data_IF_079484862519
#
_entry.id   IF_079484862519
#
_cell.length_a   1.000
_cell.length_b   1.000
_cell.length_c   1.000
_cell.angle_alpha   90.00
_cell.angle_beta   90.00
_cell.angle_gamma   90.00
#
_symmetry.space_group_name_H-M   'P 1'
#
loop_
_entity.id
_entity.type
_entity.pdbx_description
1 polymer ?
#
# COMPACT_ATOMS: atom_id res chain seq x y z
N UNK A 1 6.75 -12.05 11.71
CA UNK A 1 5.44 -13.02 11.81
C UNK A 1 4.83 -12.58 13.27
N UNK A 2 5.32 -13.00 14.48
CA UNK A 2 4.49 -12.29 15.73
C UNK A 2 3.81 -11.13 15.43
N UNK A 3 4.28 -9.96 14.65
CA UNK A 3 3.26 -9.27 14.74
C UNK A 3 2.28 -9.07 13.86
N UNK A 4 2.26 -9.71 12.78
CA UNK A 4 1.34 -9.77 11.91
C UNK A 4 -0.04 -10.52 12.59
N UNK A 5 0.40 -11.18 13.29
CA UNK A 5 -0.43 -12.40 14.47
C UNK A 5 -1.27 -11.81 15.59
N UNK A 6 -0.67 -10.08 16.03
CA UNK A 6 -1.61 -9.64 16.66
C UNK A 6 -2.49 -9.14 15.80
N UNK A 7 -1.76 -8.09 14.83
CA UNK A 7 -3.17 -7.43 13.82
C UNK A 7 -3.96 -8.47 12.93
N UNK A 8 -4.01 -10.07 12.92
CA UNK A 8 -4.64 -10.58 12.62
C UNK A 8 -5.94 -11.29 13.20
N UNK A 9 -5.31 -11.30 14.78
CA UNK A 9 -6.24 -11.54 15.57
C UNK A 9 -7.21 -10.37 16.05
N UNK A 10 -7.11 -9.23 15.81
CA UNK A 10 -7.82 -7.81 16.11
C UNK A 10 -8.47 -7.50 14.74
N UNK A 11 -8.00 -7.66 13.54
CA UNK A 11 -8.64 -7.53 12.42
C UNK A 11 -9.36 -8.58 11.44
N UNK A 12 -8.98 -9.72 11.51
CA UNK A 12 -9.38 -10.46 10.96
C UNK A 12 -10.80 -10.90 10.54
N UNK A 13 -12.19 -10.01 11.68
CA UNK A 13 -13.64 -10.31 12.06
C UNK A 13 -14.09 -9.56 11.03
N UNK A 14 -12.96 -8.48 10.17
CA UNK A 14 -13.35 -7.36 9.41
C UNK A 14 -13.02 -8.04 8.30
N UNK A 15 -12.58 -9.00 7.80
CA UNK A 15 -12.33 -9.88 6.26
C UNK A 15 -13.70 -10.85 6.09
N UNK A 16 -14.66 -10.55 7.21
CA UNK A 16 -15.99 -11.24 6.68
C UNK A 16 -16.78 -10.69 6.59
N UNK A 17 -16.89 -9.35 6.48
CA UNK A 17 -17.08 -8.12 5.99
C UNK A 17 -17.39 -7.47 4.57
N UNK A 18 -18.59 -7.12 3.72
CA UNK A 18 -17.58 -6.32 2.69
C UNK A 18 -16.40 -5.49 2.43
N UNK A 19 -15.88 -5.59 1.64
CA UNK A 19 -14.01 -4.58 1.51
C UNK A 19 -14.09 -3.31 1.60
N UNK A 20 -15.52 -2.83 1.19
CA UNK A 20 -15.82 -1.40 0.94
C UNK A 20 -16.00 -1.07 3.23
N UNK A 21 -17.12 -1.78 4.05
CA UNK A 21 -16.79 -1.23 5.28
C UNK A 21 -16.00 -2.00 5.94
N UNK A 22 -15.00 -2.74 5.55
CA UNK A 22 -13.83 -3.18 6.06
C UNK A 22 -12.85 -1.92 6.11
N UNK A 23 -12.72 -1.08 5.07
CA UNK A 23 -11.86 -0.06 4.70
C UNK A 23 -12.40 1.05 5.38
N UNK A 24 -13.64 1.31 5.25
CA UNK A 24 -14.33 2.10 6.25
C UNK A 24 -14.09 2.49 7.88
N UNK A 25 -14.37 1.18 8.09
CA UNK A 25 -13.94 1.15 9.75
C UNK A 25 -12.35 0.91 10.01
N UNK A 26 -11.55 0.69 9.21
CA UNK A 26 -10.26 1.06 9.30
C UNK A 26 -9.89 2.36 9.08
N UNK A 27 -10.33 3.41 8.32
CA UNK A 27 -10.08 4.33 8.01
C UNK A 27 -10.92 5.45 9.72
N UNK A 28 -11.55 4.87 9.84
CA UNK A 28 -12.22 5.28 11.25
C UNK A 28 -11.33 5.09 12.42
N UNK A 29 -11.13 3.94 12.59
CA UNK A 29 -10.15 3.64 13.59
C UNK A 29 -8.36 4.39 13.70
N UNK A 30 -7.91 4.21 12.35
CA UNK A 30 -6.89 5.34 11.69
C UNK A 30 -6.76 6.70 12.33
N UNK A 31 -7.87 7.27 11.57
CA UNK A 31 -8.14 8.86 11.94
C UNK A 31 -8.48 9.19 13.36
N UNK A 32 -8.87 8.15 13.80
CA UNK A 32 -9.05 8.19 15.69
C UNK A 32 -8.18 8.17 16.35
N UNK A 33 -7.10 7.00 16.05
CA UNK A 33 -5.63 6.89 16.87
C UNK A 33 -5.12 8.53 16.55
N UNK A 34 -4.91 8.57 15.46
CA UNK A 34 -4.26 10.27 14.51
C UNK A 34 -4.41 11.20 15.26
N UNK A 35 -6.05 11.28 16.06
CA UNK A 35 -6.67 12.64 16.39
C UNK A 35 -6.33 12.26 17.71
N UNK A 36 -6.01 11.62 18.72
CA UNK A 36 -6.19 10.99 19.98
C UNK A 36 -4.63 11.62 20.44
N UNK A 37 -3.65 10.50 19.51
CA UNK A 37 -2.06 10.77 19.70
C UNK A 37 -1.61 12.73 19.35
N UNK A 38 -2.91 12.90 18.51
CA UNK A 38 -2.13 14.47 17.93
C UNK A 38 -2.64 15.43 19.27
N UNK A 39 -4.17 15.35 19.30
CA UNK A 39 -4.58 15.52 21.10
C UNK A 39 -3.53 15.74 21.92
N UNK A 40 -3.31 14.77 22.05
CA UNK A 40 -1.91 14.22 23.45
C UNK A 40 -0.94 14.60 23.75
N UNK A 41 -0.61 14.78 22.76
CA UNK A 41 1.32 15.07 22.15
C UNK A 41 1.60 16.42 22.03
N UNK A 42 0.57 17.27 21.51
CA UNK A 42 0.93 18.77 21.26
C UNK A 42 -0.30 19.81 21.92
N UNK A 43 0.61 20.53 22.05
CA UNK A 43 -0.07 21.57 22.84
C UNK A 43 -1.58 22.59 21.70
N UNK A 44 -2.43 22.30 22.65
CA UNK A 44 -3.76 22.69 21.12
C UNK A 44 -4.22 24.21 21.51
N UNK A 45 -3.38 25.04 22.58
CA UNK A 45 -3.83 26.40 22.80
C UNK A 45 -2.40 27.24 22.10
N UNK A 46 -1.67 26.50 21.92
CA UNK A 46 -0.51 26.91 21.21
C UNK A 46 -0.61 26.59 19.26
N UNK A 47 -0.90 25.65 19.12
CA UNK A 47 -1.54 25.68 17.73
C UNK A 47 -2.60 26.14 17.12
N UNK A 48 -3.46 26.30 18.14
CA UNK A 48 -4.66 27.06 17.90
C UNK A 48 -4.40 28.98 17.44
N UNK A 49 -3.27 29.08 18.58
CA UNK A 49 -2.78 30.30 18.28
C UNK A 49 -2.13 30.36 17.35
N UNK A 50 -0.76 29.47 16.65
CA UNK A 50 0.11 29.92 15.38
C UNK A 50 -0.82 29.54 14.41
N UNK A 51 -1.67 28.82 14.65
CA UNK A 51 -2.55 28.84 13.52
C UNK A 51 -3.95 29.93 12.89
N UNK A 52 -4.07 30.99 13.94
CA UNK A 52 -4.61 32.17 13.65
C UNK A 52 -3.47 33.30 13.41
N UNK A 53 -2.38 32.61 13.94
CA UNK A 53 -1.53 34.16 13.30
C UNK A 53 -1.38 33.84 12.08
N UNK A 54 -0.77 32.78 11.27
CA UNK A 54 -0.81 32.32 10.09
C UNK A 54 -1.84 32.73 9.30
N UNK A 55 -2.80 32.53 9.60
CA UNK A 55 -4.23 32.83 8.84
C UNK A 55 -4.24 34.10 8.77
N UNK A 56 -3.67 35.12 9.68
CA UNK A 56 -4.06 36.20 9.43
C UNK A 56 -2.75 37.24 8.93
N UNK A 57 -1.59 36.70 9.25
CA UNK A 57 -0.14 36.80 8.30
C UNK A 57 -0.97 36.75 6.71
N UNK A 58 -1.70 35.70 6.19
CA UNK A 58 -1.92 35.58 5.20
C UNK A 58 -3.00 36.50 4.19
N UNK A 59 -3.47 37.12 5.38
CA UNK A 59 -4.97 38.21 4.91
C UNK A 59 -3.83 39.21 4.72
N UNK A 60 -2.77 39.91 5.73
CA UNK A 60 -2.32 41.11 5.71
C UNK A 60 -1.61 41.23 4.52
N UNK A 61 -0.57 40.10 3.84
CA UNK A 61 -0.17 39.63 2.75
C UNK A 61 -0.96 39.68 1.59
N UNK A 62 -2.37 39.30 1.24
CA UNK A 62 -3.71 40.10 0.29
C UNK A 62 -3.87 41.48 0.29
N UNK A 63 -3.80 42.16 1.44
CA UNK A 63 -3.86 43.68 1.53
C UNK A 63 -2.63 44.26 1.12
N UNK A 64 -1.50 43.61 1.50
CA UNK A 64 -0.52 44.34 0.93
C UNK A 64 0.41 44.09 -0.68
N UNK A 65 -0.52 43.57 -1.15
CA UNK A 65 -0.39 43.10 -2.98
C UNK A 65 0.70 44.24 -3.39
N UNK A 66 -0.04 45.46 -3.14
CA UNK A 66 0.35 46.74 -3.94
C UNK A 66 2.18 47.42 -3.34
N UNK A 67 2.54 46.63 -2.17
CA UNK A 67 3.72 46.74 -1.25
C UNK A 67 4.48 45.80 -1.03
N UNK A 68 5.69 45.11 -2.06
CA UNK A 68 6.08 44.14 -2.25
C UNK A 68 7.29 44.07 -0.94
N UNK A 69 7.78 45.04 -0.67
CA UNK A 69 8.22 45.16 0.76
C UNK A 69 7.91 44.59 1.97
N UNK A 70 6.83 45.69 2.62
CA UNK A 70 6.06 45.51 3.66
C UNK A 70 5.64 43.61 3.85
N UNK A 71 4.89 43.17 2.23
CA UNK A 71 4.55 42.07 2.06
C UNK A 71 5.57 40.80 2.23
N UNK A 72 6.74 41.42 1.80
CA UNK A 72 8.01 40.62 2.60
C UNK A 72 7.94 40.03 3.97
N UNK A 73 8.20 41.47 4.58
CA UNK A 73 8.11 41.37 6.09
C UNK A 73 6.88 40.51 6.83
N UNK A 74 5.82 40.42 6.50
CA UNK A 74 4.84 39.69 6.84
C UNK A 74 5.03 37.91 6.39
N UNK A 75 5.46 37.67 5.31
CA UNK A 75 5.98 36.91 4.40
C UNK A 75 6.95 36.00 5.83
N UNK A 76 8.14 36.65 5.99
CA UNK A 76 8.60 36.04 7.03
C UNK A 76 8.12 35.86 8.28
N UNK A 77 7.44 36.33 9.12
CA UNK A 77 6.82 36.57 10.28
C UNK A 77 5.81 34.75 10.00
N UNK A 78 5.18 35.08 8.51
CA UNK A 78 4.87 33.51 8.37
C UNK A 78 5.12 32.66 8.32
N UNK A 79 6.40 32.86 7.91
CA UNK A 79 7.38 31.31 7.38
C UNK A 79 7.60 31.30 8.93
N UNK A 80 7.98 31.95 9.74
CA UNK A 80 8.14 31.80 11.12
C UNK A 80 7.30 31.42 12.25
N UNK A 81 6.05 31.62 12.23
CA UNK A 81 4.88 30.86 12.55
C UNK A 81 4.45 29.49 12.02
N UNK A 82 4.59 29.16 10.84
CA UNK A 82 4.62 27.89 9.49
C UNK A 82 6.06 26.44 10.54
N UNK A 83 6.92 27.44 10.64
CA UNK A 83 8.07 26.95 11.07
C UNK A 83 7.85 26.15 12.16
N UNK A 84 7.22 26.52 13.37
CA UNK A 84 6.83 26.78 14.98
C UNK A 84 5.97 25.84 14.69
N UNK A 85 4.83 26.30 14.22
CA UNK A 85 3.81 25.17 13.53
C UNK A 85 4.39 23.43 13.45
N UNK A 86 5.13 23.40 12.46
CA UNK A 86 5.09 22.43 11.58
C UNK A 86 6.01 21.60 12.87
N UNK A 87 6.93 22.12 13.60
CA UNK A 87 7.73 21.63 14.46
C UNK A 87 7.19 21.14 15.72
N UNK A 88 6.04 21.56 16.24
CA UNK A 88 5.49 21.06 16.96
C UNK A 88 4.58 19.63 16.74
N UNK A 89 4.04 19.93 15.50
CA UNK A 89 3.18 18.64 14.39
C UNK A 89 4.59 17.83 14.01
N UNK A 90 5.19 17.66 14.24
CA UNK A 90 6.52 16.91 13.65
C UNK A 90 6.20 15.54 14.74
N UNK A 91 6.39 15.73 15.66
CA UNK A 91 6.62 15.28 16.96
C UNK A 91 5.01 13.87 16.67
N UNK A 92 4.09 14.54 16.69
CA UNK A 92 2.41 13.75 16.92
C UNK A 92 2.59 12.87 14.89
N UNK A 93 3.09 14.08 14.18
CA UNK A 93 3.04 12.96 13.06
C UNK A 93 4.14 11.41 13.16
N UNK A 94 5.57 11.32 13.43
CA UNK A 94 6.15 10.17 13.74
C UNK A 94 5.32 9.21 14.82
N UNK A 95 5.12 9.57 15.45
CA UNK A 95 4.19 8.65 16.57
C UNK A 95 3.19 8.24 15.72
N UNK A 96 2.28 8.39 14.65
CA UNK A 96 1.54 8.19 14.23
C UNK A 96 1.86 7.41 13.09
N UNK A 97 2.72 7.56 12.48
CA UNK A 97 3.47 6.69 10.91
C UNK A 97 3.66 5.22 11.64
N UNK A 98 4.30 5.00 13.13
CA UNK A 98 4.37 3.75 13.44
C UNK A 98 3.04 2.65 13.34
N UNK A 99 1.81 3.33 13.82
CA UNK A 99 0.67 2.45 13.83
C UNK A 99 0.21 2.50 12.39
N UNK A 100 0.51 3.40 11.28
CA UNK A 100 -0.30 3.49 10.50
C UNK A 100 0.47 2.61 9.40
N UNK A 101 1.82 2.35 9.60
CA UNK A 101 2.62 2.16 8.34
C UNK A 101 2.40 0.34 8.93
N UNK A 102 1.70 -0.30 10.33
CA UNK A 102 1.92 -1.64 10.22
C UNK A 102 0.37 -2.18 9.74
N UNK A 103 -0.58 -1.05 10.38
CA UNK A 103 -2.23 -1.45 9.67
C UNK A 103 -1.55 -1.64 8.02
N UNK A 104 -1.42 -0.57 7.71
CA UNK A 104 -1.07 -0.55 5.94
C UNK A 104 -0.52 -1.84 5.58
N UNK A 105 0.39 -2.42 5.88
CA UNK A 105 1.46 -3.69 5.97
C UNK A 105 0.30 -4.63 5.83
N UNK A 106 -0.68 -4.25 6.78
CA UNK A 106 -1.95 -5.84 6.99
C UNK A 106 -2.99 -5.32 6.16
N UNK A 107 -3.28 -4.39 5.83
CA UNK A 107 -4.23 -3.97 4.77
C UNK A 107 -3.60 -4.17 3.15
N UNK A 108 -2.49 -4.00 2.95
CA UNK A 108 -1.83 -4.88 2.01
C UNK A 108 -1.52 -6.04 1.33
N UNK A 109 -1.73 -6.92 2.74
CA UNK A 109 -1.61 -8.26 2.39
C UNK A 109 -3.31 -8.62 2.11
N UNK A 110 -4.09 -8.03 2.88
CA UNK A 110 -5.61 -8.33 2.52
C UNK A 110 -6.16 -7.73 1.39
N UNK A 111 -5.97 -6.46 1.01
CA UNK A 111 -6.72 -5.76 0.41
C UNK A 111 -6.56 -5.22 -0.79
N UNK A 112 -4.82 -5.37 -1.29
CA UNK A 112 -4.53 -5.32 -2.23
C UNK A 112 -4.61 -5.77 -3.79
N UNK A 113 -5.28 -7.10 -3.52
CA UNK A 113 -5.63 -7.92 -4.77
C UNK A 113 -6.33 -8.99 -4.69
N UNK A 114 -7.11 -9.38 -5.56
CA UNK A 114 -8.12 -10.51 -5.48
C UNK A 114 -7.72 -11.87 -5.53
N UNK A 115 -8.08 -12.92 -4.96
CA UNK A 115 -7.37 -13.96 -5.14
C UNK A 115 -7.60 -14.37 -6.32
N UNK A 116 -7.07 -15.37 -6.62
CA UNK A 116 -7.30 -16.59 -8.07
C UNK A 116 -8.52 -17.84 -8.20
N UNK A 117 -9.42 -17.26 -8.23
CA UNK A 117 -10.68 -18.29 -8.60
C UNK A 117 -10.05 -19.75 -8.83
N UNK A 118 -10.66 -20.90 -8.89
CA UNK A 118 -10.28 -22.32 -9.05
C UNK A 118 -10.66 -22.35 -10.93
N UNK A 119 -9.38 -23.07 -10.98
CA UNK A 119 -9.72 -22.49 -12.61
C UNK A 119 -8.98 -21.41 -13.32
N UNK A 120 -9.22 -20.46 -12.91
CA UNK A 120 -8.84 -18.85 -13.13
C UNK A 120 -7.30 -19.16 -13.64
N UNK A 121 -7.53 -18.54 -14.67
CA UNK A 121 -5.65 -18.68 -15.46
C UNK A 121 -5.00 -17.35 -15.09
N UNK A 122 -3.62 -17.83 -14.82
CA UNK A 122 -2.66 -16.82 -14.03
C UNK A 122 -1.54 -17.17 -14.54
N UNK A 123 -0.72 -15.52 -14.66
CA UNK A 123 0.76 -16.04 -14.77
C UNK A 123 1.85 -15.93 -13.95
N UNK A 124 2.55 -16.52 -14.06
CA UNK A 124 4.12 -16.58 -12.99
C UNK A 124 4.70 -16.05 -13.93
N UNK A 125 5.94 -15.09 -13.29
CA UNK A 125 6.84 -14.21 -14.07
C UNK A 125 8.58 -15.04 -13.14
N UNK A 126 9.23 -15.49 -13.49
CA UNK A 126 9.91 -15.60 -13.35
C UNK A 126 11.56 -14.39 -14.05
N UNK A 127 12.24 -13.71 -12.90
CA UNK A 127 13.03 -12.70 -13.22
C UNK A 127 14.24 -12.89 -12.88
N UNK A 128 15.58 -13.10 -14.03
CA UNK A 128 16.39 -13.75 -14.25
C UNK A 128 17.24 -12.42 -13.69
N UNK A 129 19.21 -12.85 -13.45
CA UNK A 129 20.11 -12.05 -13.62
C UNK A 129 20.15 -11.20 -15.12
N UNK A 130 20.69 -10.25 -15.28
CA UNK A 130 20.88 -10.11 -16.95
C UNK A 130 22.17 -10.94 -17.62
N UNK A 131 22.83 -12.03 -16.83
CA UNK A 131 23.95 -12.21 -17.18
C UNK A 131 23.01 -14.08 -17.29
N UNK A 132 22.08 -14.71 -17.37
CA UNK A 132 21.15 -15.51 -17.30
C UNK A 132 20.90 -15.50 -18.78
N UNK A 133 20.87 -16.38 -19.66
CA UNK A 133 20.33 -17.33 -21.10
C UNK A 133 20.06 -18.07 -20.91
N UNK A 134 19.21 -18.69 -22.24
CA UNK A 134 19.23 -20.36 -22.18
C UNK A 134 17.36 -20.26 -21.76
N UNK A 135 16.87 -21.41 -21.19
CA UNK A 135 15.59 -21.64 -21.02
C UNK A 135 15.55 -21.93 -19.21
N UNK A 136 14.12 -21.70 -18.85
CA UNK A 136 13.98 -21.96 -17.75
C UNK A 136 12.32 -22.89 -17.75
N UNK A 137 12.40 -23.62 -16.82
CA UNK A 137 11.49 -24.61 -16.45
C UNK A 137 10.82 -24.71 -14.97
N UNK A 138 9.54 -25.08 -15.03
CA UNK A 138 8.63 -24.37 -13.92
C UNK A 138 8.62 -26.28 -13.70
N UNK A 139 8.17 -26.62 -12.34
CA UNK A 139 7.38 -27.68 -11.58
C UNK A 139 6.61 -27.22 -11.02
N UNK A 140 5.06 -28.05 -11.47
CA UNK A 140 4.51 -28.23 -10.52
C UNK A 140 3.48 -28.80 -10.35
N UNK A 141 2.85 -29.60 -8.62
CA UNK A 141 2.53 -30.14 -8.03
C UNK A 141 1.32 -31.10 -8.80
N UNK A 142 0.68 -31.66 -8.74
CA UNK A 142 -0.43 -32.36 -8.61
C UNK A 142 -1.51 -31.49 -8.10
N UNK A 143 -2.53 -30.88 -8.82
CA UNK A 143 -3.62 -29.96 -8.80
C UNK A 143 -3.43 -28.33 -9.32
N UNK A 144 -2.08 -28.31 -10.06
CA UNK A 144 -2.15 -27.49 -10.75
C UNK A 144 -1.60 -27.79 -12.33
N UNK A 145 -2.09 -27.23 -13.05
CA UNK A 145 -1.90 -26.89 -14.75
C UNK A 145 -1.11 -26.26 -15.41
N UNK A 146 -0.24 -26.47 -16.68
CA UNK A 146 0.65 -25.48 -17.19
C UNK A 146 -0.46 -25.85 -18.46
N UNK A 147 -0.81 -24.94 -19.24
CA UNK A 147 -1.08 -23.53 -20.14
C UNK A 147 -0.27 -23.48 -20.93
N UNK A 148 0.22 -24.49 -22.15
CA UNK A 148 1.55 -23.99 -22.71
C UNK A 148 2.74 -25.34 -22.59
N UNK A 149 3.90 -24.46 -23.11
CA UNK A 149 5.28 -25.28 -23.01
C UNK A 149 5.69 -24.91 -20.94
N UNK A 150 6.47 -26.28 -20.94
CA UNK A 150 6.97 -26.11 -19.50
C UNK A 150 8.30 -25.63 -19.33
N UNK A 151 9.35 -25.87 -20.68
CA UNK A 151 10.21 -24.82 -20.78
C UNK A 151 10.07 -23.64 -21.39
N UNK A 152 10.84 -22.67 -21.04
CA UNK A 152 10.62 -21.27 -21.65
C UNK A 152 11.79 -20.69 -21.82
N UNK A 153 12.32 -19.65 -23.15
CA UNK A 153 13.39 -19.74 -23.50
C UNK A 153 12.99 -18.35 -22.47
N UNK A 154 14.66 -17.81 -22.30
CA UNK A 154 14.61 -16.79 -21.06
C UNK A 154 14.31 -15.38 -21.97
N UNK A 155 13.19 -14.17 -21.75
CA UNK A 155 13.08 -13.07 -23.30
C UNK A 155 12.98 -11.84 -22.23
N UNK A 156 13.16 -11.03 -23.37
CA UNK A 156 13.01 -9.79 -22.18
C UNK A 156 11.42 -9.56 -21.96
N UNK A 157 10.82 -9.04 -21.18
CA UNK A 157 9.45 -8.34 -20.64
C UNK A 157 9.20 -7.39 -19.62
N UNK A 158 7.62 -6.96 -19.81
CA UNK A 158 7.51 -6.16 -19.02
C UNK A 158 6.82 -6.50 -18.35
N UNK A 159 6.56 -6.43 -16.73
CA UNK A 159 6.35 -7.14 -15.74
C UNK A 159 5.68 -5.48 -14.85
N UNK A 160 4.64 -5.27 -14.67
CA UNK A 160 4.28 -4.38 -13.48
C UNK A 160 4.45 -2.99 -13.81
N UNK A 161 4.41 -2.70 -15.12
CA UNK A 161 5.42 -1.27 -15.93
C UNK A 161 6.59 -1.49 -15.70
N UNK A 162 7.75 -2.29 -15.05
CA UNK A 162 8.84 -2.31 -15.10
C UNK A 162 9.49 -3.36 -16.19
N UNK A 163 10.27 -3.00 -17.25
CA UNK A 163 10.79 -3.91 -17.79
C UNK A 163 12.08 -4.70 -17.61
N UNK A 164 12.21 -5.78 -17.84
CA UNK A 164 13.58 -6.77 -17.36
C UNK A 164 14.06 -7.62 -18.58
N UNK A 165 15.37 -7.53 -18.44
CA UNK A 165 16.10 -7.64 -19.85
C UNK A 165 16.20 -9.15 -19.73
N UNK A 166 15.62 -10.04 -18.97
CA UNK A 166 15.72 -11.70 -18.77
C UNK A 166 14.63 -12.24 -17.65
N UNK A 167 13.31 -12.95 -18.29
CA UNK A 167 12.29 -13.04 -17.72
C UNK A 167 11.80 -14.22 -18.52
N UNK A 168 11.30 -15.35 -17.91
CA UNK A 168 10.62 -16.14 -17.91
C UNK A 168 8.69 -15.88 -17.66
N UNK A 169 7.74 -16.56 -18.51
CA UNK A 169 6.24 -16.36 -18.53
C UNK A 169 6.04 -17.80 -18.31
N UNK A 170 4.84 -18.41 -17.21
CA UNK A 170 4.27 -19.68 -17.60
C UNK A 170 2.66 -19.17 -17.15
N UNK A 171 1.56 -19.52 -17.78
CA UNK A 171 0.19 -19.78 -17.70
C UNK A 171 -0.13 -21.00 -17.24
N UNK A 172 -0.45 -20.91 -15.48
CA UNK A 172 -1.16 -21.76 -15.13
C UNK A 172 -2.31 -21.49 -14.61
N UNK A 173 -3.26 -22.62 -14.41
CA UNK A 173 -4.67 -22.95 -13.52
C UNK A 173 -4.81 -24.02 -12.93
N UNK A 174 -5.50 -23.49 -11.73
CA UNK A 174 -5.78 -25.41 -10.85
C UNK A 174 -6.81 -25.12 -10.03
N UNK A 175 -6.66 -26.54 -8.99
CA UNK A 175 -7.86 -26.23 -8.15
C UNK A 175 -7.59 -25.78 -7.01
N UNK A 176 -8.54 -25.47 -6.41
CA UNK A 176 -8.61 -24.31 -4.65
C UNK A 176 -7.32 -25.41 -3.85
N UNK A 177 -6.61 -24.32 -3.11
CA UNK A 177 -5.23 -24.91 -2.06
C UNK A 177 -4.28 -23.89 -2.73
N UNK A 178 -3.47 -24.40 -1.55
CA UNK A 178 -1.90 -23.82 -1.88
C UNK A 178 -1.10 -24.82 -2.55
N UNK A 179 -0.44 -24.36 -3.43
CA UNK A 179 0.29 -25.30 -4.08
C UNK A 179 1.49 -24.61 -3.90
N UNK A 180 2.99 -25.35 -4.29
CA UNK A 180 4.53 -24.43 -4.07
C UNK A 180 4.62 -25.05 -5.74
N UNK A 181 5.11 -24.02 -6.25
CA UNK A 181 5.94 -24.54 -7.32
C UNK A 181 7.04 -24.03 -7.97
N UNK A 182 7.74 -24.66 -8.32
CA UNK A 182 9.48 -24.65 -8.06
C UNK A 182 10.14 -24.14 -9.81
N UNK A 183 10.75 -23.37 -9.74
CA UNK A 183 11.31 -23.11 -10.61
C UNK A 183 12.91 -23.22 -10.33
N UNK A 184 13.25 -23.93 -11.98
CA UNK A 184 14.68 -24.96 -12.13
C UNK A 184 14.90 -23.90 -13.29
N UNK A 185 16.44 -23.56 -12.97
CA UNK A 185 17.20 -23.12 -13.88
C UNK A 185 18.99 -23.30 -13.90
N UNK A 186 19.51 -23.87 -15.11
CA UNK A 186 20.73 -24.75 -14.94
C UNK A 186 20.23 -25.95 -13.53
N UNK A 187 21.23 -25.33 -12.53
CA UNK A 187 20.82 -26.63 -10.62
C UNK A 187 20.25 -25.55 -9.85
N UNK A 188 20.02 -24.60 -10.65
CA UNK A 188 19.62 -23.95 -9.19
C UNK A 188 17.66 -24.01 -9.48
N UNK A 189 17.07 -24.29 -7.83
CA UNK A 189 15.73 -24.50 -8.11
C UNK A 189 15.20 -23.32 -6.87
N UNK A 190 14.39 -22.45 -7.12
CA UNK A 190 13.59 -21.62 -6.53
C UNK A 190 12.05 -22.19 -6.08
N UNK A 191 11.67 -21.81 -4.69
CA UNK A 191 10.63 -22.58 -4.48
C UNK A 191 9.36 -21.44 -4.44
N UNK A 192 8.32 -21.46 -4.94
CA UNK A 192 7.04 -20.07 -4.30
C UNK A 192 5.94 -20.74 -3.99
N UNK A 193 5.34 -20.50 -3.05
CA UNK A 193 3.67 -21.06 -2.72
C UNK A 193 2.76 -20.05 -3.60
N UNK A 194 1.87 -20.44 -4.41
CA UNK A 194 0.66 -20.34 -4.76
C UNK A 194 -0.74 -20.67 -4.42
N UNK A 195 -1.30 -19.12 -3.65
CA UNK A 195 -2.83 -19.62 -3.03
C UNK A 195 -3.87 -19.57 -4.29
N UNK A 196 -4.47 -20.70 -4.56
CA UNK A 196 -5.59 -20.60 -5.26
C UNK A 196 -7.22 -20.38 -4.16
N UNK A 197 -7.80 -19.08 -4.22
CA UNK A 197 -8.74 -19.29 -3.20
C UNK A 197 -9.46 -17.64 -3.93
N UNK A 198 -10.98 -17.64 -3.82
CA UNK A 198 -11.42 -16.27 -4.46
C UNK A 198 -11.25 -15.17 -3.62
N UNK A 199 -11.28 -15.20 -2.02
CA UNK A 199 -10.86 -14.45 -1.03
C UNK A 199 -10.15 -14.05 -1.06
N UNK A 200 -8.57 -14.85 -0.47
CA UNK A 200 -7.30 -14.37 -0.17
C UNK A 200 -6.24 -14.62 -1.11
N UNK A 201 -4.87 -14.01 -1.25
CA UNK A 201 -4.00 -14.28 -1.88
C UNK A 201 -2.61 -14.23 -0.56
N UNK A 202 -1.51 -14.77 -1.23
CA UNK A 202 -0.46 -15.09 -0.56
C UNK A 202 0.73 -13.85 -1.49
N UNK A 203 1.64 -13.49 -0.42
CA UNK A 203 2.28 -12.59 -1.56
C UNK A 203 2.64 -12.58 -2.79
N UNK A 204 2.86 -11.57 -3.33
CA UNK A 204 2.63 -11.47 -4.73
C UNK A 204 4.23 -11.80 -5.45
N UNK A 205 4.98 -11.25 -4.81
CA UNK A 205 6.10 -12.08 -5.08
C UNK A 205 7.26 -12.40 -4.17
N UNK A 206 8.50 -13.11 -4.53
CA UNK A 206 9.70 -13.19 -3.35
C UNK A 206 10.97 -13.31 -4.32
N UNK A 207 11.96 -12.31 -3.60
CA UNK A 207 13.36 -12.20 -4.03
C UNK A 207 14.18 -13.83 -3.14
N UNK A 208 14.81 -13.89 -4.24
CA UNK A 208 16.24 -14.84 -3.84
C UNK A 208 17.85 -14.45 -4.63
N UNK A 209 18.52 -15.04 -3.59
CA UNK A 209 20.07 -14.56 -3.89
C UNK A 209 20.32 -16.05 -4.76
N UNK A 210 20.77 -15.67 -5.89
CA UNK A 210 20.78 -16.29 -7.32
C UNK A 210 20.52 -15.85 -8.64
N UNK A 211 20.95 -16.65 -9.71
CA UNK A 211 20.48 -16.43 -11.08
C UNK A 211 18.71 -16.18 -11.00
N UNK A 212 18.22 -16.77 -10.49
CA UNK A 212 16.89 -16.42 -10.30
C UNK A 212 16.69 -15.47 -9.19
N UNK A 213 16.36 -14.02 -9.84
CA UNK A 213 16.19 -12.92 -9.01
C UNK A 213 15.00 -12.90 -8.08
N UNK A 214 13.94 -13.49 -8.91
CA UNK A 214 12.83 -12.87 -8.36
C UNK A 214 11.75 -13.92 -8.99
N UNK A 215 10.46 -14.33 -8.52
CA UNK A 215 9.61 -14.84 -9.12
C UNK A 215 7.82 -14.39 -8.44
N UNK A 216 7.26 -13.77 -9.44
CA UNK A 216 5.98 -13.09 -9.10
C UNK A 216 4.69 -13.94 -9.97
N UNK A 217 3.99 -13.92 -8.96
CA UNK A 217 2.30 -14.03 -9.53
C UNK A 217 1.72 -13.00 -9.91
N UNK A 218 1.14 -13.00 -11.00
CA UNK A 218 -0.23 -11.87 -11.43
C UNK A 218 -1.27 -12.06 -10.73
N UNK A 219 -1.36 -11.20 -10.10
CA UNK A 219 -2.82 -10.77 -9.55
C UNK A 219 -3.58 -9.41 -9.82
N UNK A 220 -4.84 -9.52 -10.02
CA UNK A 220 -5.52 -8.47 -10.25
C UNK A 220 -5.91 -7.27 -9.09
N UNK A 221 -5.11 -6.03 -9.53
CA UNK A 221 -5.44 -5.25 -8.20
C UNK A 221 -6.76 -5.54 -7.91
N UNK A 222 -7.03 -5.37 -6.69
CA UNK A 222 -8.83 -5.44 -5.63
C UNK A 222 -9.21 -4.18 -6.33
N UNK A 223 -10.76 -3.85 -6.66
CA UNK A 223 -11.22 -2.41 -6.43
C UNK A 223 -12.13 -2.73 -5.27
N UNK A 224 -12.16 -1.86 -4.66
CA UNK A 224 -13.02 -1.97 -3.28
C UNK A 224 -14.50 -0.71 -3.51
N UNK A 225 -13.63 0.48 -3.93
CA UNK A 225 -14.63 1.94 -4.30
C UNK A 225 -14.87 2.18 -6.00
N UNK A 226 -16.10 2.55 -6.21
CA UNK A 226 -17.08 2.91 -7.01
C UNK A 226 -17.99 4.34 -7.31
N UNK A 227 -16.64 5.22 -7.41
CA UNK A 227 -17.58 6.73 -7.32
C UNK A 227 -17.98 6.41 -8.86
N UNK A 228 -19.03 7.09 -9.26
CA UNK A 228 -19.32 7.70 -10.73
C UNK A 228 -18.11 7.05 -11.96
N UNK A 229 -18.39 5.60 -11.35
CA UNK A 229 -17.44 5.03 -12.73
C UNK A 229 -15.82 4.53 -12.28
N UNK A 230 -15.31 5.48 -11.69
CA UNK A 230 -14.26 5.67 -10.91
C UNK A 230 -13.83 4.46 -10.55
N UNK A 231 -13.17 3.40 -10.55
CA UNK A 231 -12.35 2.85 -9.66
C UNK A 231 -11.40 2.36 -9.02
N UNK A 232 -11.47 2.56 -7.15
CA UNK A 232 -10.08 2.56 -6.18
C UNK A 232 -10.17 1.93 -5.95
N UNK A 233 -9.12 1.68 -5.57
CA UNK A 233 -8.32 -0.02 -4.59
C UNK A 233 -8.11 1.01 -3.47
N UNK A 234 -8.03 0.15 -2.43
CA UNK A 234 -8.03 0.11 -1.05
C UNK A 234 -7.30 1.72 -0.17
N UNK A 235 -6.55 2.22 -0.70
CA UNK A 235 -5.66 2.84 0.08
C UNK A 235 -6.26 4.28 -0.74
N UNK A 236 -7.16 4.08 -1.84
CA UNK A 236 -7.31 5.21 -2.22
C UNK A 236 -8.45 5.76 -1.35
N UNK A 237 -9.35 4.73 -1.59
CA UNK A 237 -11.05 4.52 -0.61
C UNK A 237 -10.34 4.96 1.03
N UNK A 238 -9.44 4.78 1.65
CA UNK A 238 -8.96 4.69 2.96
C UNK A 238 -8.56 6.48 2.84
N UNK A 239 -8.03 7.07 1.92
CA UNK A 239 -7.66 8.28 1.56
C UNK A 239 -8.84 9.27 2.30
N UNK A 240 -9.68 8.95 1.25
CA UNK A 240 -11.42 9.65 0.99
C UNK A 240 -11.49 9.27 2.08
N UNK A 241 -12.00 8.32 2.83
CA UNK A 241 -13.07 8.25 4.67
C UNK A 241 -11.74 9.20 5.38
N UNK A 242 -10.75 8.80 5.34
CA UNK A 242 -9.90 9.31 6.26
C UNK A 242 -10.08 10.84 6.59
N UNK A 243 -9.77 11.49 5.46
CA UNK A 243 -9.99 12.72 5.07
C UNK A 243 -11.21 13.14 6.06
N UNK A 244 -12.54 12.88 5.35
CA UNK A 244 -13.48 12.63 6.15
C UNK A 244 -13.85 12.45 7.94
N UNK A 245 -13.48 11.33 8.06
CA UNK A 245 -12.99 11.40 9.55
C UNK A 245 -12.46 12.24 10.06
N UNK A 246 -11.67 12.43 9.68
CA UNK A 246 -10.43 13.61 10.16
C UNK A 246 -11.17 15.02 10.53
N UNK A 247 -11.48 15.10 9.52
CA UNK A 247 -12.14 16.74 9.34
C UNK A 247 -13.32 16.73 10.65
N UNK A 248 -14.71 15.60 10.60
CA UNK A 248 -15.56 15.33 11.63
C UNK A 248 -14.90 15.81 12.87
N UNK A 249 -13.94 14.16 13.57
CA UNK A 249 -13.73 14.38 14.21
C UNK A 249 -12.43 15.24 15.41
N UNK A 250 -11.31 16.09 14.21
CA UNK A 250 -11.49 17.26 14.68
C UNK A 250 -11.93 18.12 15.49
N UNK A 251 -12.94 18.61 14.47
CA UNK A 251 -14.10 19.69 14.90
C UNK A 251 -14.69 19.08 16.37
N UNK A 252 -15.04 18.08 16.21
CA UNK A 252 -15.72 17.22 17.42
C UNK A 252 -14.60 17.21 18.85
N UNK A 253 -13.35 17.07 18.26
CA UNK A 253 -12.32 16.89 19.30
C UNK A 253 -11.59 17.96 20.04
N UNK A 254 -12.05 19.10 19.40
CA UNK A 254 -11.50 20.39 19.31
C UNK A 254 -9.88 20.18 19.09
N UNK A 255 -9.72 19.52 18.41
CA UNK A 255 -7.84 19.31 18.02
C UNK A 255 -7.74 20.38 16.42
N UNK A 256 -6.59 21.31 17.23
CA UNK A 256 -6.27 21.91 16.06
C UNK A 256 -5.41 21.88 15.23
#
# INVERSE_FOLDING_TARGET
>A
MAYFDVLNFVLSPLLKMPPLLAVIVISLIISLIVILITKYTTNQELMKTLKEEINEQQKQIKELKNNPAKAMEVQKKAMEANMKYMSHSLKPTLITLLPIILIFGWMNANFAHEGIAPQQEFNVYAIFDKAANGEADIIVPEGLEIIGDKKVNLAPAAINKKNFDRAAMWTLKGQEGEHIIEILYNDEKQQKSVLIDNAKYIEPSRNYNGMVRNVQIEYKPKKILNIFGWKIGWLGTYIIFSILFTSVLRKFMKVY
#
